data_IF_446644687375
#
_entry.id   IF_446644687375
#
_cell.length_a   1.000
_cell.length_b   1.000
_cell.length_c   1.000
_cell.angle_alpha   90.00
_cell.angle_beta   90.00
_cell.angle_gamma   90.00
#
_symmetry.space_group_name_H-M   'P 1'
#
loop_
_entity.id
_entity.type
_entity.pdbx_description
1 polymer ?
#
# COMPACT_ATOMS: atom_id res chain seq x y z
N UNK A 1 -20.20 -0.51 -6.26
CA UNK A 1 -18.83 -0.70 -7.52
C UNK A 1 -18.41 0.58 -7.67
N UNK A 2 -16.91 0.76 -7.53
CA UNK A 2 -16.51 1.65 -7.93
C UNK A 2 -16.08 1.29 -9.36
N UNK A 3 -16.89 0.84 -10.32
CA UNK A 3 -16.50 0.74 -11.61
C UNK A 3 -15.59 2.07 -12.53
N UNK A 4 -14.89 1.68 -12.82
CA UNK A 4 -13.28 2.62 -13.04
C UNK A 4 -12.91 3.33 -12.38
N UNK A 5 -12.25 3.03 -11.41
CA UNK A 5 -11.74 3.34 -10.29
C UNK A 5 -10.26 2.10 -10.16
N UNK A 6 -8.62 3.24 -9.94
CA UNK A 6 -7.75 2.20 -10.03
C UNK A 6 -7.78 0.78 -9.61
N UNK A 7 -8.74 0.80 -8.18
CA UNK A 7 -8.31 -0.89 -8.34
C UNK A 7 -10.60 -1.15 -8.50
N UNK A 8 -10.53 -1.92 -9.64
CA UNK A 8 -12.12 -2.41 -9.53
C UNK A 8 -12.11 -3.36 -9.49
N UNK A 9 -11.58 -4.34 -8.95
CA UNK A 9 -11.24 -5.93 -8.37
C UNK A 9 -12.22 -6.19 -6.92
N UNK A 10 -12.34 -7.37 -6.20
CA UNK A 10 -12.47 -8.29 -5.62
C UNK A 10 -11.35 -9.18 -4.52
N UNK A 11 -10.41 -8.39 -3.99
CA UNK A 11 -9.95 -9.68 -3.17
C UNK A 11 -10.07 -11.05 -2.22
N UNK A 12 -11.53 -10.92 -2.38
CA UNK A 12 -12.02 -11.48 -2.01
C UNK A 12 -12.66 -13.03 -2.94
N UNK A 13 -12.39 -12.53 -3.70
CA UNK A 13 -13.18 -13.29 -5.58
C UNK A 13 -12.58 -14.33 -5.76
N UNK A 14 -13.10 -15.63 -5.67
CA UNK A 14 -12.18 -16.24 -5.96
C UNK A 14 -11.62 -16.93 -7.87
N UNK A 15 -12.25 -15.98 -8.72
CA UNK A 15 -11.70 -15.89 -10.09
C UNK A 15 -10.52 -15.07 -9.95
N UNK A 16 -10.45 -14.23 -9.24
CA UNK A 16 -9.29 -13.16 -8.78
C UNK A 16 -8.01 -13.65 -8.69
N UNK A 17 -8.68 -14.84 -7.26
CA UNK A 17 -6.91 -15.67 -6.90
C UNK A 17 -6.48 -15.99 -7.68
N UNK A 18 -7.36 -17.08 -8.10
CA UNK A 18 -6.87 -17.79 -9.26
C UNK A 18 -6.25 -17.37 -10.64
N UNK A 19 -6.62 -16.07 -11.05
CA UNK A 19 -6.09 -15.45 -12.06
C UNK A 19 -5.16 -15.00 -11.58
N UNK A 20 -4.84 -14.16 -10.17
CA UNK A 20 -3.48 -13.54 -10.24
C UNK A 20 -2.23 -14.81 -10.14
N UNK A 21 -2.88 -15.61 -9.23
CA UNK A 21 -1.73 -16.91 -9.20
C UNK A 21 -1.18 -17.47 -10.25
N UNK A 22 -2.22 -17.82 -11.23
CA UNK A 22 -1.89 -18.50 -12.35
C UNK A 22 -0.51 -17.01 -13.11
N UNK A 23 -0.58 -15.96 -13.05
CA UNK A 23 0.00 -15.27 -13.57
C UNK A 23 0.97 -15.27 -12.93
N UNK A 24 1.59 -15.12 -11.86
CA UNK A 24 2.39 -15.20 -10.54
C UNK A 24 3.16 -16.40 -10.76
N UNK A 25 2.54 -17.28 -11.02
CA UNK A 25 3.27 -18.85 -11.32
C UNK A 25 4.12 -18.57 -12.86
N UNK A 26 3.31 -18.25 -13.99
CA UNK A 26 3.72 -17.83 -15.19
C UNK A 26 5.42 -16.92 -15.24
N UNK A 27 5.06 -15.94 -14.36
CA UNK A 27 6.02 -15.02 -14.11
C UNK A 27 7.31 -15.93 -13.30
N UNK A 28 7.19 -16.00 -12.38
CA UNK A 28 8.36 -16.88 -11.87
C UNK A 28 8.77 -17.88 -12.70
N UNK A 29 7.82 -19.03 -13.04
CA UNK A 29 8.50 -19.90 -13.95
C UNK A 29 9.33 -19.32 -15.13
N UNK A 30 9.09 -18.12 -15.65
CA UNK A 30 10.03 -17.66 -16.41
C UNK A 30 10.79 -16.45 -16.25
N UNK A 31 10.57 -16.38 -15.08
CA UNK A 31 11.79 -15.07 -14.72
C UNK A 31 12.36 -15.40 -13.64
N UNK A 32 12.09 -16.29 -12.64
CA UNK A 32 12.61 -16.88 -11.33
C UNK A 32 13.93 -16.85 -11.01
N UNK A 33 14.70 -17.43 -12.23
CA UNK A 33 16.18 -17.69 -12.37
C UNK A 33 16.79 -16.86 -13.18
N UNK A 34 16.09 -15.46 -14.09
CA UNK A 34 16.49 -14.81 -14.86
C UNK A 34 17.96 -13.91 -13.98
N UNK A 35 19.15 -13.83 -14.19
CA UNK A 35 20.62 -12.98 -13.29
C UNK A 35 19.72 -11.50 -13.07
N UNK A 36 19.08 -10.88 -14.25
CA UNK A 36 18.72 -9.66 -13.86
C UNK A 36 17.35 -9.49 -12.70
N UNK A 37 16.88 -10.45 -12.56
CA UNK A 37 15.58 -10.49 -11.60
C UNK A 37 16.82 -10.24 -10.22
N UNK A 38 16.71 -9.31 -8.78
CA UNK A 38 16.96 -9.43 -7.82
C UNK A 38 15.60 -9.42 -6.77
N UNK A 39 14.59 -9.03 -7.10
CA UNK A 39 13.78 -8.72 -6.14
C UNK A 39 12.52 -8.76 -6.78
N UNK A 40 11.40 -9.56 -6.25
CA UNK A 40 9.94 -9.82 -6.40
C UNK A 40 9.02 -8.52 -5.83
N UNK A 41 8.62 -7.42 -6.40
CA UNK A 41 7.45 -6.77 -6.29
C UNK A 41 6.49 -6.93 -6.73
N UNK A 42 5.51 -7.58 -5.60
CA UNK A 42 4.05 -8.05 -6.20
C UNK A 42 3.17 -7.14 -5.64
N UNK A 43 2.11 -6.98 -6.71
CA UNK A 43 0.95 -6.16 -6.30
C UNK A 43 1.57 -5.03 -5.86
N UNK A 44 0.67 -3.92 -6.25
CA UNK A 44 0.94 -2.53 -5.63
C UNK A 44 -0.46 -1.72 -4.92
N UNK A 45 0.33 -1.28 -4.27
CA UNK A 45 -0.35 -0.68 -2.99
C UNK A 45 -1.95 -1.59 -2.82
N UNK A 46 -1.41 -2.91 -1.85
CA UNK A 46 -2.96 -3.49 -1.12
C UNK A 46 -4.09 -2.43 -0.82
N UNK A 47 -5.21 -2.75 -1.34
CA UNK A 47 -6.21 -1.87 -0.48
C UNK A 47 -6.46 -0.23 -0.75
N UNK A 48 -5.26 0.01 -1.96
CA UNK A 48 -4.67 1.40 -2.26
C UNK A 48 -6.02 1.88 -2.81
N UNK A 49 -6.40 3.70 -2.81
CA UNK A 49 -7.32 4.65 -3.72
C UNK A 49 -8.58 3.99 -2.69
N UNK A 50 -8.75 3.33 -2.12
CA UNK A 50 -10.41 3.18 -1.04
C UNK A 50 -9.58 3.61 0.56
N UNK A 51 -10.50 4.47 1.03
CA UNK A 51 -10.19 5.21 2.18
C UNK A 51 -10.00 4.09 3.24
N UNK A 52 -10.70 2.89 3.34
CA UNK A 52 -11.01 1.95 4.00
C UNK A 52 -10.65 0.58 3.43
N UNK A 53 -10.56 0.47 2.65
CA UNK A 53 -9.64 -0.52 1.27
C UNK A 53 -11.13 -1.97 1.45
N UNK A 54 -12.12 -1.42 1.80
CA UNK A 54 -13.35 -1.90 1.91
C UNK A 54 -13.89 -2.24 0.39
N UNK A 55 -14.61 -3.97 0.03
CA UNK A 55 -15.34 -4.18 -0.50
C UNK A 55 -16.53 -4.73 -0.12
N UNK A 56 -17.61 -4.42 -0.38
CA UNK A 56 -18.96 -4.67 0.38
C UNK A 56 -19.47 -5.61 -0.56
N UNK A 57 -18.71 -6.08 -1.56
CA UNK A 57 -19.79 -7.27 -2.31
C UNK A 57 -20.18 -8.56 -1.65
N UNK A 58 -21.07 -8.92 -2.54
CA UNK A 58 -21.84 -10.57 -1.85
C UNK A 58 -20.35 -11.58 -1.17
N UNK A 59 -19.56 -11.61 -2.18
CA UNK A 59 -18.69 -12.71 -1.39
C UNK A 59 -17.92 -12.11 -0.16
N UNK A 60 -17.41 -11.07 -0.27
CA UNK A 60 -17.14 -10.01 0.99
C UNK A 60 -17.96 -10.46 2.51
N UNK A 61 -19.60 -10.25 2.15
CA UNK A 61 -20.15 -10.42 3.13
C UNK A 61 -20.40 -11.64 3.36
N UNK A 62 -20.48 -12.53 2.92
CA UNK A 62 -20.45 -14.63 2.86
C UNK A 62 -19.12 -14.73 3.59
N UNK A 63 -17.54 -14.36 3.08
CA UNK A 63 -16.11 -14.27 3.71
C UNK A 63 -16.45 -13.75 4.94
N UNK A 64 -16.79 -12.29 5.15
CA UNK A 64 -16.75 -11.54 6.85
C UNK A 64 -18.18 -12.76 7.54
N UNK A 65 -19.16 -13.35 7.42
CA UNK A 65 -19.68 -14.10 8.43
C UNK A 65 -19.16 -15.09 8.82
N UNK A 66 -18.02 -15.95 7.87
CA UNK A 66 -17.50 -17.11 7.34
C UNK A 66 -16.18 -16.96 8.80
N UNK A 67 -15.82 -15.86 8.73
CA UNK A 67 -14.65 -15.19 9.57
C UNK A 67 -14.97 -14.86 10.63
N UNK A 68 -15.99 -14.30 11.20
CA UNK A 68 -16.76 -14.09 12.44
C UNK A 68 -16.85 -15.65 13.30
N UNK A 69 -17.77 -16.63 12.04
CA UNK A 69 -18.68 -17.91 13.20
C UNK A 69 -17.03 -17.94 13.29
N UNK A 70 -16.22 -18.42 12.71
CA UNK A 70 -14.18 -19.06 13.04
C UNK A 70 -13.97 -18.14 14.55
N UNK A 71 -14.17 -17.13 14.33
CA UNK A 71 -13.41 -16.45 15.40
C UNK A 71 -14.51 -16.31 16.81
N UNK A 72 -15.46 -15.99 16.93
CA UNK A 72 -16.84 -16.07 18.10
C UNK A 72 -17.26 -17.69 17.99
N UNK A 73 -17.35 -18.33 17.32
CA UNK A 73 -18.33 -20.26 17.50
C UNK A 73 -19.59 -19.46 17.26
N UNK A 74 -20.35 -19.14 18.24
CA UNK A 74 -22.05 -18.59 18.53
C UNK A 74 -22.02 -17.14 18.70
N UNK A 75 -23.44 -17.15 18.01
CA UNK A 75 -24.10 -15.85 18.16
C UNK A 75 -23.74 -15.30 19.19
N UNK A 76 -24.00 -15.89 20.80
CA UNK A 76 -24.31 -15.70 21.60
C UNK A 76 -22.73 -14.76 22.00
N UNK A 77 -21.96 -15.37 22.09
CA UNK A 77 -20.47 -14.80 21.95
C UNK A 77 -19.92 -13.63 21.52
N UNK A 78 -20.82 -13.69 19.86
CA UNK A 78 -20.34 -12.55 19.27
C UNK A 78 -21.55 -11.36 19.59
N UNK A 79 -22.45 -11.68 20.22
CA UNK A 79 -23.94 -10.29 20.66
C UNK A 79 -22.84 -10.21 22.24
N UNK A 80 -22.41 -10.41 23.09
CA UNK A 80 -21.87 -10.17 24.34
C UNK A 80 -20.49 -9.69 23.99
N UNK A 81 -19.64 -9.88 22.94
CA UNK A 81 -18.68 -9.38 22.95
C UNK A 81 -18.53 -7.83 22.06
N UNK A 82 -19.81 -7.59 21.23
CA UNK A 82 -20.04 -6.80 20.63
C UNK A 82 -21.03 -5.78 21.71
N UNK A 83 -21.77 -5.88 22.60
CA UNK A 83 -22.26 -5.56 23.63
C UNK A 83 -23.39 -5.12 22.59
N UNK A 84 -24.35 -6.10 21.73
CA UNK A 84 -25.13 -5.74 20.88
C UNK A 84 -26.62 -5.61 21.26
N UNK A 85 -26.77 -5.87 22.55
CA UNK A 85 -27.95 -5.53 23.34
C UNK A 85 -27.88 -4.30 23.39
N UNK A 86 -27.14 -3.16 23.53
CA UNK A 86 -27.75 -1.76 23.22
C UNK A 86 -28.64 -1.54 22.05
N UNK A 87 -29.34 -0.38 22.23
CA UNK A 87 -30.07 -0.24 20.74
C UNK A 87 -30.30 -1.13 20.49
N UNK A 88 -30.75 -2.85 20.81
CA UNK A 88 -31.64 -3.76 20.54
C UNK A 88 -30.23 -4.11 18.92
N UNK A 89 -29.41 -4.06 18.98
CA UNK A 89 -28.42 -4.43 17.64
C UNK A 89 -28.19 -5.99 17.86
N UNK A 90 -29.48 -6.88 19.29
CA UNK A 90 -28.89 -8.32 19.07
C UNK A 90 -29.14 -8.79 17.52
N UNK A 91 -28.39 -10.03 17.01
CA UNK A 91 -28.15 -11.05 16.12
C UNK A 91 -28.75 -12.04 16.69
N UNK A 92 -30.09 -12.57 16.26
CA UNK A 92 -30.44 -14.49 16.19
C UNK A 92 -30.32 -15.15 15.18
N UNK A 93 -29.53 -14.09 13.81
CA UNK A 93 -29.07 -15.34 12.58
C UNK A 93 -27.73 -14.55 12.09
N UNK A 94 -27.15 -15.32 11.71
CA UNK A 94 -25.32 -14.96 11.19
C UNK A 94 -25.81 -14.03 9.87
N UNK A 95 -26.63 -14.63 9.27
CA UNK A 95 -27.18 -13.89 7.92
C UNK A 95 -27.74 -12.30 7.87
N UNK A 96 -28.14 -12.22 9.12
CA UNK A 96 -28.34 -10.72 9.56
C UNK A 96 -26.94 -9.92 9.70
N UNK A 97 -25.99 -10.25 9.77
CA UNK A 97 -24.83 -9.58 9.85
C UNK A 97 -24.28 -9.08 8.45
N UNK A 98 -23.92 -7.84 7.86
CA UNK A 98 -23.55 -7.23 7.10
C UNK A 98 -22.54 -6.19 7.73
N UNK A 99 -21.49 -5.92 6.56
CA UNK A 99 -20.65 -4.83 6.81
C UNK A 99 -20.62 -3.39 7.11
N UNK A 100 -20.41 -2.72 7.52
CA UNK A 100 -21.00 -1.29 8.47
C UNK A 100 -21.09 -0.44 7.44
N UNK A 101 -22.17 0.17 7.52
CA UNK A 101 -22.99 0.53 6.42
C UNK A 101 -23.72 1.96 7.01
N UNK A 102 -23.57 3.58 6.23
CA UNK A 102 -24.23 4.77 7.21
C UNK A 102 -25.63 4.45 7.70
N UNK A 103 -26.62 3.30 7.34
CA UNK A 103 -27.76 2.88 7.64
C UNK A 103 -27.99 2.12 8.43
N UNK A 104 -27.48 2.51 9.65
CA UNK A 104 -27.80 2.02 10.81
C UNK A 104 -26.82 1.40 12.06
N UNK A 105 -25.85 0.32 10.88
CA UNK A 105 -25.03 -0.20 11.62
C UNK A 105 -23.33 0.52 12.23
N UNK A 106 -23.29 1.79 12.10
CA UNK A 106 -22.27 2.49 11.96
C UNK A 106 -21.94 2.79 13.57
N UNK A 107 -23.05 2.50 14.49
CA UNK A 107 -22.56 2.37 15.98
C UNK A 107 -22.49 1.27 16.84
N UNK A 108 -22.27 0.57 15.76
CA UNK A 108 -21.85 -1.12 16.97
C UNK A 108 -20.14 -0.42 16.38
N UNK A 109 -19.27 -0.90 17.80
CA UNK A 109 -18.22 -0.23 17.30
C UNK A 109 -17.29 -2.02 17.17
N UNK A 110 -18.07 -2.90 18.03
CA UNK A 110 -17.55 -4.32 17.46
C UNK A 110 -17.56 -4.57 16.46
N UNK A 111 -18.21 -4.54 15.44
CA UNK A 111 -19.28 -5.04 13.94
C UNK A 111 -17.84 -3.82 12.83
N UNK A 112 -17.32 -2.79 13.73
CA UNK A 112 -16.84 -1.58 12.71
C UNK A 112 -15.19 -1.76 12.96
N UNK A 113 -14.90 -2.94 14.31
CA UNK A 113 -13.22 -3.32 14.31
C UNK A 113 -13.42 -4.56 14.03
N UNK A 114 -14.31 -5.15 13.70
CA UNK A 114 -14.17 -6.42 13.06
C UNK A 114 -13.99 -6.92 11.71
N UNK A 115 -14.81 -5.68 11.25
CA UNK A 115 -14.57 -5.53 9.72
C UNK A 115 -13.29 -5.00 8.89
N UNK A 116 -13.18 -4.26 9.61
CA UNK A 116 -11.22 -3.40 9.65
C UNK A 116 -10.27 -4.53 9.91
N UNK A 117 -10.43 -5.32 10.58
CA UNK A 117 -9.71 -6.44 10.99
C UNK A 117 -9.86 -7.50 9.98
N UNK A 118 -10.87 -8.26 9.34
CA UNK A 118 -11.46 -9.43 8.59
C UNK A 118 -10.83 -7.95 7.19
N UNK A 119 -10.70 -7.25 6.64
CA UNK A 119 -10.39 -6.11 5.72
C UNK A 119 -9.30 -6.12 5.41
N UNK A 120 -8.55 -5.95 6.84
CA UNK A 120 -6.45 -6.19 6.71
C UNK A 120 -6.03 -7.76 6.16
N UNK A 121 -7.28 -8.74 7.06
CA UNK A 121 -6.55 -9.74 6.97
C UNK A 121 -7.06 -10.16 5.48
N UNK A 122 -8.09 -10.02 4.91
CA UNK A 122 -7.72 -10.56 3.58
C UNK A 122 -7.05 -10.19 2.60
N UNK A 123 -6.36 -8.86 2.55
CA UNK A 123 -5.39 -8.40 1.96
C UNK A 123 -4.34 -9.18 2.23
N UNK A 124 -3.98 -9.72 3.53
CA UNK A 124 -2.57 -10.39 3.76
C UNK A 124 -2.86 -11.60 3.53
N UNK A 125 -4.03 -12.16 3.19
CA UNK A 125 -4.23 -13.71 2.63
C UNK A 125 -3.99 -13.74 1.38
N UNK A 126 -4.36 -12.57 0.41
CA UNK A 126 -4.65 -12.55 -1.07
C UNK A 126 -2.53 -12.28 -0.96
N UNK A 127 -2.13 -11.54 -0.40
CA UNK A 127 -0.34 -11.40 -0.74
C UNK A 127 0.33 -12.47 -0.28
N UNK A 128 0.18 -13.24 0.80
CA UNK A 128 0.34 -15.05 0.86
C UNK A 128 0.13 -15.71 -0.13
N UNK A 129 -0.70 -15.82 -0.95
CA UNK A 129 -0.98 -16.31 -2.25
C UNK A 129 -0.21 -15.90 -3.11
N UNK A 130 -0.02 -14.79 -3.80
CA UNK A 130 1.09 -14.44 -4.08
C UNK A 130 2.26 -14.90 -4.25
N UNK A 131 2.77 -14.62 -2.99
CA UNK A 131 4.50 -15.09 -2.28
C UNK A 131 4.20 -16.77 -2.62
N UNK A 132 3.66 -17.18 -2.37
CA UNK A 132 3.77 -18.52 -2.46
C UNK A 132 3.48 -19.10 -3.78
N UNK A 133 2.81 -18.54 -5.03
CA UNK A 133 3.00 -18.63 -6.40
C UNK A 133 4.40 -18.20 -7.11
N UNK A 134 4.79 -17.13 -6.62
CA UNK A 134 6.48 -16.61 -6.90
C UNK A 134 7.20 -17.67 -6.63
N UNK A 135 6.84 -17.82 -5.06
CA UNK A 135 8.25 -18.64 -4.15
C UNK A 135 8.50 -20.53 -4.34
N UNK A 136 7.37 -20.62 -5.97
CA UNK A 136 7.48 -21.90 -6.64
C UNK A 136 8.46 -21.75 -7.07
N UNK A 137 8.74 -21.11 -8.25
CA UNK A 137 10.06 -21.39 -9.06
C UNK A 137 10.95 -20.13 -8.76
N UNK A 138 11.13 -19.42 -7.76
CA UNK A 138 12.21 -18.10 -7.27
C UNK A 138 12.09 -18.01 -6.03
N UNK A 139 13.72 -18.03 -5.26
CA UNK A 139 14.38 -17.82 -3.77
C UNK A 139 14.02 -16.63 -3.95
N UNK A 140 14.19 -15.81 -4.67
CA UNK A 140 14.35 -14.07 -4.70
C UNK A 140 13.21 -13.54 -3.98
N UNK A 141 13.93 -12.41 -3.17
CA UNK A 141 13.16 -12.03 -2.17
C UNK A 141 11.92 -11.22 -2.45
N UNK A 142 10.81 -10.96 -2.16
CA UNK A 142 9.73 -10.79 -1.86
C UNK A 142 9.14 -9.33 -1.24
N UNK A 143 9.11 -8.22 -1.94
CA UNK A 143 8.49 -6.71 -1.26
C UNK A 143 6.93 -6.78 -1.40
N UNK A 144 6.26 -5.83 -1.33
CA UNK A 144 5.38 -5.04 -1.62
C UNK A 144 5.44 -3.64 -1.06
N UNK A 145 5.01 -2.40 -1.54
CA UNK A 145 5.38 -1.17 -1.25
C UNK A 145 3.92 -0.96 -0.42
N UNK A 146 4.71 -0.18 0.62
CA UNK A 146 3.76 0.02 2.09
C UNK A 146 2.94 1.55 1.63
N UNK A 147 1.70 1.79 1.71
CA UNK A 147 1.41 3.10 1.69
C UNK A 147 1.29 3.44 3.12
N UNK A 148 2.42 4.86 3.35
CA UNK A 148 2.49 5.76 4.76
C UNK A 148 1.11 5.02 5.75
N UNK A 149 0.77 6.19 6.23
CA UNK A 149 -0.67 5.69 7.66
C UNK A 149 -1.87 5.16 6.65
N UNK A 150 -2.03 4.24 5.81
CA UNK A 150 -2.82 3.13 5.31
C UNK A 150 -3.65 2.44 6.45
N UNK A 151 -4.20 2.93 7.40
CA UNK A 151 -4.69 2.48 8.32
C UNK A 151 -5.80 1.00 8.35
N UNK A 152 -6.16 0.57 7.20
CA UNK A 152 -6.67 -0.67 6.95
C UNK A 152 -5.89 -1.98 7.10
N UNK A 153 -4.42 -1.21 6.65
CA UNK A 153 -3.68 -2.19 6.87
C UNK A 153 -2.70 -2.77 8.52
N UNK A 154 -2.52 -3.74 8.63
CA UNK A 154 -1.98 -4.35 9.84
C UNK A 154 -0.52 -4.61 9.88
N UNK A 155 0.36 -3.02 9.32
CA UNK A 155 1.58 -3.38 9.20
C UNK A 155 2.87 -4.18 9.65
N UNK A 156 2.72 -4.44 11.04
CA UNK A 156 3.50 -5.63 11.91
C UNK A 156 3.37 -6.81 11.34
N UNK A 157 1.86 -6.94 11.70
CA UNK A 157 1.58 -8.12 10.82
C UNK A 157 2.25 -8.75 8.67
N UNK A 158 2.13 -7.74 8.35
CA UNK A 158 2.34 -7.42 7.09
C UNK A 158 4.26 -7.51 7.36
N UNK A 159 4.84 -7.01 7.71
CA UNK A 159 6.07 -6.94 8.10
C UNK A 159 6.43 -9.01 8.35
N UNK A 160 5.66 -9.36 8.56
CA UNK A 160 5.91 -11.10 9.01
C UNK A 160 5.79 -11.80 7.39
N UNK A 161 5.68 -11.20 6.85
CA UNK A 161 5.25 -11.90 5.05
C UNK A 161 6.27 -11.45 4.02
N UNK A 162 6.52 -10.54 4.81
CA UNK A 162 8.08 -9.95 3.61
C UNK A 162 9.37 -10.19 3.79
N UNK A 163 10.26 -9.91 2.88
CA UNK A 163 11.58 -10.51 3.23
C UNK A 163 12.59 -9.48 3.09
N UNK A 164 11.40 -8.23 2.40
CA UNK A 164 11.86 -7.06 2.46
C UNK A 164 11.17 -5.87 2.76
N UNK A 165 11.04 -5.27 3.75
CA UNK A 165 9.98 -3.73 3.88
C UNK A 165 10.82 -2.62 2.90
N UNK A 166 9.55 -1.93 2.02
CA UNK A 166 9.24 -1.01 0.84
C UNK A 166 8.04 -0.32 1.12
N UNK A 167 8.15 0.92 0.95
CA UNK A 167 7.09 1.95 1.42
C UNK A 167 7.38 3.02 0.30
N UNK A 168 6.08 3.90 0.07
CA UNK A 168 5.71 5.07 -0.78
C UNK A 168 5.47 5.99 0.06
N UNK A 169 6.71 7.21 0.03
CA UNK A 169 6.88 8.07 0.53
C UNK A 169 6.62 9.13 -0.48
N UNK A 170 5.62 10.07 0.03
CA UNK A 170 5.42 11.85 -1.05
C UNK A 170 5.40 12.54 0.11
N UNK A 171 6.04 13.16 1.14
CA UNK A 171 6.02 14.13 2.03
C UNK A 171 5.48 15.20 0.72
N UNK A 172 5.01 16.63 1.70
CA UNK A 172 4.39 17.72 1.00
C UNK A 172 5.58 18.75 0.39
N UNK A 173 6.73 18.15 0.51
CA UNK A 173 7.81 18.96 -0.01
C UNK A 173 7.68 20.41 -0.96
N UNK A 174 6.32 20.28 -1.74
CA UNK A 174 6.20 21.09 -2.75
C UNK A 174 5.12 21.67 -2.50
N UNK A 175 4.26 21.86 -0.85
CA UNK A 175 3.70 23.06 -0.54
C UNK A 175 4.17 23.98 0.13
N UNK A 176 3.64 25.01 0.37
CA UNK A 176 3.89 26.53 1.30
C UNK A 176 4.04 26.24 2.64
N UNK A 177 4.07 24.73 3.09
CA UNK A 177 4.13 24.58 4.55
C UNK A 177 5.48 24.50 5.47
N UNK A 178 6.17 24.69 6.77
CA UNK A 178 6.85 24.58 7.21
C UNK A 178 7.79 23.37 6.57
N UNK A 179 8.82 23.13 6.14
CA UNK A 179 9.51 22.19 5.86
C UNK A 179 9.79 21.38 7.08
N UNK A 180 10.03 22.10 8.65
CA UNK A 180 10.42 21.17 9.61
C UNK A 180 9.79 20.39 10.02
N UNK A 181 8.38 20.43 10.34
CA UNK A 181 7.50 19.51 10.75
C UNK A 181 7.46 18.26 9.75
N UNK A 182 7.20 18.93 8.11
CA UNK A 182 7.49 17.62 6.94
C UNK A 182 8.87 16.43 6.96
N UNK A 183 10.06 17.24 7.52
CA UNK A 183 11.21 16.72 7.56
C UNK A 183 10.83 15.28 8.51
N UNK A 184 10.66 15.51 9.87
CA UNK A 184 10.34 15.29 11.22
C UNK A 184 9.39 14.14 10.93
N UNK A 185 8.46 14.31 10.32
CA UNK A 185 7.33 13.39 9.58
C UNK A 185 7.78 12.24 9.14
N UNK A 186 8.56 12.74 7.88
CA UNK A 186 9.17 11.88 6.88
C UNK A 186 10.29 10.92 7.76
N UNK A 187 11.13 11.39 8.70
CA UNK A 187 12.38 10.90 9.14
C UNK A 187 11.67 9.53 10.61
N UNK A 188 10.28 10.17 10.92
CA UNK A 188 9.75 9.06 11.72
C UNK A 188 8.88 8.13 10.92
N UNK A 189 8.49 7.72 9.37
CA UNK A 189 8.13 7.00 8.99
C UNK A 189 9.24 5.96 8.39
N UNK A 190 10.39 6.67 8.11
CA UNK A 190 11.16 5.74 7.61
C UNK A 190 11.97 4.95 8.70
N UNK A 191 11.80 5.24 10.05
CA UNK A 191 12.34 4.91 11.15
C UNK A 191 11.39 4.35 11.30
N UNK A 192 10.31 4.24 11.66
CA UNK A 192 9.24 3.26 11.50
C UNK A 192 9.49 2.17 10.26
N UNK A 193 9.53 1.86 9.19
CA UNK A 193 9.75 1.08 8.47
C UNK A 193 11.07 0.44 8.41
N UNK A 194 11.78 1.12 8.94
CA UNK A 194 13.42 0.22 9.27
C UNK A 194 12.98 -0.91 10.23
N UNK A 195 12.10 -0.34 11.75
CA UNK A 195 11.51 -0.58 12.86
C UNK A 195 11.55 -1.83 12.79
N UNK A 196 10.44 -2.09 11.76
CA UNK A 196 9.19 -3.86 11.92
C UNK A 196 10.11 -4.69 11.83
N UNK A 197 11.17 -4.71 11.06
CA UNK A 197 12.24 -5.35 10.58
C UNK A 197 13.78 -5.64 11.10
N UNK A 198 13.95 -4.42 11.92
CA UNK A 198 15.30 -4.31 12.50
C UNK A 198 16.50 -4.33 11.18
N UNK A 199 15.59 -3.80 9.86
CA UNK A 199 16.68 -4.24 8.99
C UNK A 199 16.65 -2.63 7.47
N UNK A 200 17.59 -2.36 6.84
CA UNK A 200 17.44 -1.31 5.64
C UNK A 200 15.87 -1.67 4.89
N UNK A 201 15.52 -1.16 4.60
CA UNK A 201 13.88 -0.62 3.97
C UNK A 201 14.29 -0.48 2.36
N UNK A 202 13.43 -0.30 1.76
CA UNK A 202 13.31 0.18 0.35
C UNK A 202 12.29 1.09 0.35
N UNK A 203 12.63 2.51 -0.01
CA UNK A 203 12.17 3.61 -0.57
C UNK A 203 11.45 3.53 -2.09
N UNK A 204 10.24 2.68 -1.70
CA UNK A 204 9.70 2.37 -3.15
C UNK A 204 9.11 3.26 -4.15
N UNK A 205 8.78 4.41 -3.76
CA UNK A 205 8.48 5.52 -4.57
C UNK A 205 7.96 6.74 -4.20
N UNK A 206 8.77 7.92 -4.91
CA UNK A 206 8.72 9.16 -4.06
C UNK A 206 8.66 9.81 -5.22
N UNK A 207 8.20 10.91 -5.34
CA UNK A 207 8.29 11.99 -6.45
C UNK A 207 9.76 12.62 -6.67
N UNK A 208 10.00 12.89 -7.87
CA UNK A 208 11.18 13.99 -7.50
C UNK A 208 10.96 15.04 -7.73
N UNK A 209 9.91 15.71 -8.20
CA UNK A 209 9.07 17.12 -8.13
C UNK A 209 7.90 17.80 -7.76
N UNK A 210 6.93 16.46 -7.95
CA UNK A 210 5.49 17.03 -7.44
C UNK A 210 4.85 15.93 -7.81
N UNK A 211 3.29 16.03 -7.09
CA UNK A 211 2.66 15.20 -7.03
C UNK A 211 1.17 15.31 -8.33
N UNK A 212 0.04 14.38 -8.60
CA UNK A 212 -0.87 14.86 -9.06
C UNK A 212 -2.32 14.91 -8.42
N UNK A 213 -2.51 14.16 -7.46
CA UNK A 213 -3.54 14.88 -6.56
C UNK A 213 -3.84 15.73 -5.62
N UNK A 214 -2.61 16.62 -5.34
CA UNK A 214 -3.23 18.31 -4.81
C UNK A 214 -3.81 19.35 -5.90
N UNK A 215 -4.40 19.82 -4.56
CA UNK A 215 -5.12 21.15 -5.45
C UNK A 215 -4.07 22.37 -5.83
N UNK A 216 -3.25 22.79 -4.77
CA UNK A 216 -2.00 23.44 -5.30
C UNK A 216 -0.49 22.51 -5.36
N UNK A 217 -0.24 22.46 -6.67
CA UNK A 217 0.50 21.41 -6.76
C UNK A 217 1.97 22.41 -7.40
N UNK A 218 3.00 22.52 -6.39
CA UNK A 218 3.91 23.39 -6.88
C UNK A 218 5.52 22.36 -6.68
N UNK A 219 6.31 22.67 -7.83
CA UNK A 219 7.56 21.77 -7.76
C UNK A 219 8.32 22.02 -6.67
N UNK A 220 9.13 20.68 -5.97
CA UNK A 220 9.66 20.85 -4.77
C UNK A 220 10.99 22.27 -5.47
N UNK A 221 11.46 23.31 -4.13
CA UNK A 221 12.32 24.53 -4.34
C UNK A 221 13.88 23.25 -4.88
N UNK A 222 14.58 23.60 -5.16
CA UNK A 222 16.04 23.44 -5.68
C UNK A 222 16.78 23.01 -4.43
N UNK A 223 17.69 21.43 -4.79
CA UNK A 223 18.12 21.18 -3.26
C UNK A 223 16.88 20.39 -2.79
N UNK A 224 15.79 20.17 -2.52
CA UNK A 224 14.83 19.43 -1.61
C UNK A 224 14.78 18.31 -2.47
N UNK A 225 14.90 18.22 -3.14
CA UNK A 225 14.78 16.39 -3.75
C UNK A 225 16.19 15.60 -3.12
N UNK A 226 17.56 16.30 -3.06
CA UNK A 226 18.62 15.79 -2.50
C UNK A 226 18.29 15.33 -1.17
N UNK A 227 17.99 16.49 -0.51
CA UNK A 227 17.90 16.47 0.86
C UNK A 227 16.67 15.48 1.43
N UNK A 228 15.86 15.21 0.38
CA UNK A 228 14.76 14.17 1.22
C UNK A 228 15.66 12.81 0.63
N UNK A 229 16.29 12.73 -0.33
CA UNK A 229 16.48 11.29 -0.91
C UNK A 229 17.70 10.86 0.32
N UNK A 230 18.18 12.22 0.85
CA UNK A 230 19.87 11.70 1.31
C UNK A 230 19.50 11.10 3.14
N UNK A 231 17.85 12.23 3.50
CA UNK A 231 17.01 11.73 4.55
C UNK A 231 17.18 10.18 4.76
N UNK A 232 16.12 10.11 3.06
CA UNK A 232 15.79 8.18 3.60
C UNK A 232 16.96 7.34 3.39
N UNK A 233 17.89 7.66 2.94
CA UNK A 233 19.42 7.34 3.27
C UNK A 233 19.69 6.80 4.00
N UNK A 234 20.38 7.71 5.01
CA UNK A 234 20.44 8.15 6.08
C UNK A 234 19.94 7.53 7.27
N UNK A 235 18.85 7.51 6.74
CA UNK A 235 17.63 6.72 8.20
C UNK A 235 17.14 5.33 7.75
N UNK A 236 18.21 4.45 6.78
CA UNK A 236 18.43 3.36 6.42
C UNK A 236 17.52 2.67 5.26
N UNK A 237 16.89 3.32 4.48
CA UNK A 237 16.77 3.19 3.10
C UNK A 237 17.72 2.72 2.03
N UNK A 238 17.61 1.90 1.65
CA UNK A 238 18.36 1.20 0.57
C UNK A 238 18.50 1.21 -1.05
N UNK A 239 17.46 2.71 -1.02
CA UNK A 239 17.07 2.55 -2.59
C UNK A 239 16.51 4.32 -2.24
N UNK A 240 16.42 4.73 -3.26
CA UNK A 240 15.47 5.66 -3.57
C UNK A 240 15.13 5.79 -5.21
N UNK A 241 13.94 5.14 -5.31
CA UNK A 241 13.29 5.04 -6.26
C UNK A 241 11.98 6.37 -6.76
N UNK A 242 12.17 6.49 -7.85
CA UNK A 242 11.01 7.56 -8.21
C UNK A 242 10.19 7.34 -9.03
N UNK A 243 8.90 7.68 -8.63
CA UNK A 243 7.78 7.68 -9.69
C UNK A 243 7.54 8.62 -10.33
N UNK A 244 7.49 9.12 -11.64
CA UNK A 244 8.20 8.44 -12.41
C UNK A 244 9.46 8.76 -13.33
N UNK A 245 9.45 7.75 -13.96
CA UNK A 245 11.21 8.05 -15.11
C UNK A 245 10.45 9.15 -16.35
N UNK A 246 9.36 8.68 -16.55
CA UNK A 246 9.05 9.94 -17.95
C UNK A 246 7.58 10.28 -17.49
N UNK A 247 6.97 11.49 -17.64
CA UNK A 247 6.05 12.14 -17.53
C UNK A 247 4.83 11.41 -18.27
N UNK A 248 3.85 10.79 -18.07
CA UNK A 248 2.69 10.35 -19.07
C UNK A 248 1.95 11.48 -19.26
N UNK A 249 1.82 11.27 -21.09
CA UNK A 249 1.41 12.11 -21.98
C UNK A 249 0.11 12.05 -21.40
N UNK A 250 -1.01 11.77 -20.94
CA UNK A 250 -2.63 11.69 -20.73
C UNK A 250 -3.05 11.09 -18.75
N UNK A 251 -4.29 10.96 -19.19
CA UNK A 251 -5.06 10.89 -17.62
C UNK A 251 -4.35 11.02 -16.66
N UNK A 252 -4.61 10.24 -15.29
CA UNK A 252 -4.79 11.13 -14.11
C UNK A 252 -3.60 11.69 -13.74
N UNK A 253 -2.29 10.80 -14.03
CA UNK A 253 -1.13 10.86 -13.66
C UNK A 253 -0.51 12.00 -14.53
N UNK A 254 -0.98 12.76 -15.44
CA UNK A 254 -0.43 13.51 -16.44
C UNK A 254 0.25 14.35 -16.36
N UNK A 255 0.24 14.86 -14.51
CA UNK A 255 0.63 15.96 -14.36
C UNK A 255 1.74 15.60 -13.01
N UNK A 256 1.87 14.43 -12.73
CA UNK A 256 3.13 13.57 -11.69
C UNK A 256 3.97 14.35 -11.85
N UNK A 257 4.86 14.38 -11.10
CA UNK A 257 6.49 14.54 -11.46
C UNK A 257 7.15 13.22 -11.81
N UNK A 258 8.26 13.76 -12.53
CA UNK A 258 9.04 12.52 -13.24
C UNK A 258 10.35 13.06 -13.70
N UNK A 259 11.31 12.41 -13.46
CA UNK A 259 12.95 12.48 -14.01
C UNK A 259 12.93 13.47 -15.39
N UNK A 260 11.84 12.49 -16.31
CA UNK A 260 12.56 13.34 -17.70
C UNK A 260 10.84 13.61 -17.89
N UNK A 261 10.80 15.16 -18.48
CA UNK A 261 9.46 16.02 -18.09
C UNK A 261 8.92 15.48 -20.06
N UNK A 262 8.03 16.68 -19.87
CA UNK A 262 7.19 16.67 -21.27
C UNK A 262 8.05 16.59 -23.09
N UNK A 263 8.94 17.58 -22.22
CA UNK A 263 9.80 18.20 -23.40
C UNK A 263 10.91 17.43 -23.62
N UNK A 264 11.14 16.34 -22.52
CA UNK A 264 12.61 15.38 -22.78
C UNK A 264 14.06 15.62 -22.96
N UNK A 265 14.23 17.20 -22.02
CA UNK A 265 15.01 17.79 -22.16
C UNK A 265 16.10 17.31 -20.58
N UNK A 266 17.00 16.94 -21.20
CA UNK A 266 18.26 16.49 -19.81
C UNK A 266 18.80 18.04 -18.96
N UNK A 267 18.58 19.19 -19.87
CA UNK A 267 18.82 20.65 -19.12
C UNK A 267 17.83 20.58 -18.09
N UNK A 268 16.25 20.37 -18.04
CA UNK A 268 15.34 20.05 -16.67
C UNK A 268 16.30 20.10 -15.20
N UNK A 269 16.20 21.17 -14.85
CA UNK A 269 16.35 20.95 -13.46
C UNK A 269 16.39 19.85 -12.50
N UNK A 270 14.90 19.16 -12.56
CA UNK A 270 14.68 17.91 -12.12
C UNK A 270 15.97 16.98 -12.39
N UNK A 271 15.47 16.57 -13.46
CA UNK A 271 16.96 15.48 -14.21
C UNK A 271 18.07 16.10 -13.96
N UNK A 272 19.04 16.89 -13.64
CA UNK A 272 19.99 17.07 -13.27
C UNK A 272 20.22 17.23 -11.50
N UNK A 273 19.39 17.03 -11.27
CA UNK A 273 19.29 17.15 -9.46
C UNK A 273 19.16 15.43 -9.15
N UNK A 274 18.44 15.33 -10.37
CA UNK A 274 18.27 13.45 -9.89
C UNK A 274 19.64 12.84 -10.64
N UNK A 275 20.15 13.28 -11.61
CA UNK A 275 21.48 12.91 -12.07
C UNK A 275 22.34 13.10 -11.06
N UNK A 276 22.55 14.54 -10.18
CA UNK A 276 23.58 14.46 -9.12
C UNK A 276 23.50 13.48 -7.44
N UNK A 277 22.07 13.38 -7.09
CA UNK A 277 21.92 12.38 -6.60
C UNK A 277 22.67 11.37 -6.55
N UNK A 278 22.29 10.17 -7.70
CA UNK A 278 22.65 9.41 -8.33
C UNK A 278 24.29 8.89 -8.41
N UNK A 279 24.74 10.24 -8.97
CA UNK A 279 26.55 10.58 -8.64
C UNK A 279 26.89 10.65 -7.21
N UNK A 280 26.41 11.22 -6.45
CA UNK A 280 26.98 11.19 -5.02
C UNK A 280 26.40 9.86 -3.90
N UNK A 281 25.71 8.92 -4.94
CA UNK A 281 25.52 7.69 -4.23
C UNK A 281 26.02 6.51 -4.74
N UNK A 282 27.06 6.77 -5.51
CA UNK A 282 28.10 6.09 -5.84
C UNK A 282 29.77 5.89 -5.57
N UNK A 283 29.45 7.29 -4.47
CA UNK A 283 30.64 7.33 -3.43
C UNK A 283 30.73 6.62 -2.11
#
# INVERSE_FOLDING_TARGET
>A
TLFRSRHNFCYTSAVMREKTRKLDLKLSERFGKHPGVILWHISNEYGGNFRDASCHCEECQKAFRKWLKKKYKTLDALNHAWWSAFWSHTYTDWEQIHSPSPRGEDELHGLKLDWKRFVSEQLQDFCREEIRAVKTYSDLPVTTNMMMYFSPLDYDKWAEELDVISWDSYPSWHTKEDEVPIAVWAAFMHNQMRGFQKKPFLMMESTPSLVNWDEENNVKRPGMNYLSSMQAIALGSNSVLYFQWRKSRGSSEKFHGAVVDHDASEKNRVFQEVAWIGKDLEK
#
